data_IF_099928513542
#
_entry.id   IF_099928513542
#
_cell.length_a   1.000
_cell.length_b   1.000
_cell.length_c   1.000
_cell.angle_alpha   90.00
_cell.angle_beta   90.00
_cell.angle_gamma   90.00
#
_symmetry.space_group_name_H-M   'P 1'
#
loop_
_entity.id
_entity.type
_entity.pdbx_description
1 polymer ?
#
# COMPACT_ATOMS: atom_id res chain seq x y z
N UNK A 1 38.92 30.99 13.80
CA UNK A 1 37.75 31.47 13.42
C UNK A 1 36.50 30.84 13.41
N UNK A 2 36.15 29.73 12.55
CA UNK A 2 35.27 29.14 12.93
C UNK A 2 34.44 29.10 14.30
N UNK A 3 35.39 28.63 15.48
CA UNK A 3 34.67 28.04 16.72
C UNK A 3 34.64 29.72 17.00
N UNK A 4 35.03 30.50 16.75
CA UNK A 4 34.52 32.17 17.14
C UNK A 4 33.06 32.53 16.44
N UNK A 5 32.90 32.50 15.50
CA UNK A 5 31.33 32.23 14.59
C UNK A 5 30.32 31.15 15.37
N UNK A 6 30.66 29.96 15.62
CA UNK A 6 30.25 28.78 16.26
C UNK A 6 29.46 29.40 17.72
N UNK A 7 30.45 30.07 18.65
CA UNK A 7 30.57 30.30 20.21
C UNK A 7 30.89 31.79 20.22
N UNK A 8 29.54 32.65 20.04
CA UNK A 8 29.26 33.60 20.49
C UNK A 8 28.75 33.66 22.16
N UNK A 9 29.24 32.75 22.58
CA UNK A 9 29.14 32.45 24.11
C UNK A 9 30.26 33.73 25.18
N UNK A 10 30.62 34.82 24.45
CA UNK A 10 31.31 36.18 25.43
C UNK A 10 30.30 37.31 25.30
N UNK A 11 28.75 36.62 25.37
CA UNK A 11 27.73 37.57 25.28
C UNK A 11 26.39 37.46 25.90
N UNK A 12 26.36 37.44 27.43
CA UNK A 12 25.26 36.93 28.82
C UNK A 12 24.08 36.76 27.90
N UNK A 13 23.71 35.68 27.49
CA UNK A 13 22.68 34.61 27.45
C UNK A 13 21.72 35.06 25.54
N UNK A 14 23.06 35.44 24.99
CA UNK A 14 22.31 35.51 23.58
C UNK A 14 22.52 34.07 22.50
N UNK A 15 21.56 33.72 21.96
CA UNK A 15 21.23 32.59 21.19
C UNK A 15 22.35 32.55 20.18
N UNK A 16 23.25 31.42 19.76
CA UNK A 16 24.64 31.48 18.99
C UNK A 16 23.45 31.55 17.87
N UNK A 17 24.16 31.74 16.49
CA UNK A 17 24.10 32.41 15.03
C UNK A 17 23.02 31.01 14.63
N UNK A 18 24.22 29.53 15.33
CA UNK A 18 23.46 28.45 14.63
C UNK A 18 22.53 28.04 15.36
N UNK A 19 22.32 28.35 16.80
CA UNK A 19 20.76 28.07 17.33
C UNK A 19 19.59 29.40 16.91
N UNK A 20 20.01 30.49 16.24
CA UNK A 20 19.23 31.28 15.66
C UNK A 20 18.59 31.03 13.98
N UNK A 21 19.63 30.19 13.95
CA UNK A 21 19.03 29.27 12.33
C UNK A 21 18.59 28.28 13.12
N UNK A 22 18.57 27.45 13.73
CA UNK A 22 17.97 26.19 14.33
C UNK A 22 16.00 26.72 14.78
N UNK A 23 15.99 28.20 15.68
CA UNK A 23 14.81 27.89 16.11
C UNK A 23 14.17 28.90 14.95
N UNK A 24 15.04 29.55 14.12
CA UNK A 24 14.17 29.95 12.88
C UNK A 24 13.74 29.04 11.93
N UNK A 25 14.03 27.73 11.72
CA UNK A 25 13.95 26.91 10.59
C UNK A 25 12.61 26.06 11.67
N UNK A 26 12.50 25.66 12.72
CA UNK A 26 11.50 25.08 13.82
C UNK A 26 10.09 26.08 13.83
N UNK A 27 10.41 27.41 13.93
CA UNK A 27 9.52 28.26 14.18
C UNK A 27 8.97 28.59 12.50
N UNK A 28 9.29 28.65 11.27
CA UNK A 28 8.95 28.33 10.48
C UNK A 28 8.61 27.12 9.85
N UNK A 29 8.84 25.62 10.61
CA UNK A 29 7.86 24.35 10.53
C UNK A 29 6.66 24.64 11.03
N UNK A 30 6.59 25.27 12.30
CA UNK A 30 5.51 25.40 12.99
C UNK A 30 4.42 26.43 12.77
N UNK A 31 4.88 27.87 11.90
CA UNK A 31 4.47 28.60 11.24
C UNK A 31 3.55 28.02 10.20
N UNK A 32 4.40 27.00 9.68
CA UNK A 32 3.86 26.57 8.12
C UNK A 32 2.80 25.24 8.52
N UNK A 33 3.48 24.69 9.42
CA UNK A 33 1.87 23.82 10.34
C UNK A 33 0.81 24.44 10.81
N UNK A 34 0.94 25.96 11.43
CA UNK A 34 -0.14 26.84 11.90
C UNK A 34 -0.31 27.34 11.18
N UNK A 35 -0.52 27.53 9.59
CA UNK A 35 -0.77 28.34 8.83
C UNK A 35 -2.01 27.63 8.13
N UNK A 36 -3.00 27.41 8.60
CA UNK A 36 -4.03 27.31 7.99
C UNK A 36 -4.67 27.40 6.46
N UNK A 37 -4.45 26.16 5.91
CA UNK A 37 -5.11 25.69 4.44
C UNK A 37 -6.32 26.76 4.08
N UNK A 38 -6.75 28.08 3.50
CA UNK A 38 -7.83 28.46 3.53
C UNK A 38 -9.28 27.00 3.46
N UNK A 39 -9.89 27.45 4.01
CA UNK A 39 -11.17 26.04 4.74
C UNK A 39 -11.21 25.34 2.88
N UNK A 40 -10.44 24.36 2.44
CA UNK A 40 -10.74 24.01 1.18
C UNK A 40 -11.65 23.40 1.33
N UNK A 41 -12.27 22.32 2.62
CA UNK A 41 -13.04 21.36 2.50
C UNK A 41 -14.50 22.32 3.49
N UNK A 42 -15.65 22.29 3.21
CA UNK A 42 -16.63 22.69 4.28
C UNK A 42 -17.99 21.45 3.68
N UNK A 43 -18.50 21.52 4.62
CA UNK A 43 -19.80 20.55 4.85
C UNK A 43 -20.99 21.29 4.65
N UNK A 44 -21.71 20.94 3.89
CA UNK A 44 -23.52 21.56 4.00
C UNK A 44 -24.61 20.01 3.82
N UNK A 45 -24.55 20.72 4.87
CA UNK A 45 -25.64 18.96 4.85
C UNK A 45 -24.74 17.46 4.26
N UNK A 46 -25.55 16.71 3.30
CA UNK A 46 -24.81 16.10 2.36
C UNK A 46 -23.95 15.82 1.62
N UNK A 47 -23.46 17.41 1.44
CA UNK A 47 -22.49 18.19 0.29
C UNK A 47 -20.95 18.08 1.01
N UNK A 48 -20.49 17.69 0.35
CA UNK A 48 -18.82 17.73 0.79
C UNK A 48 -18.52 18.81 -0.64
N UNK A 49 -17.73 20.30 0.18
CA UNK A 49 -17.75 21.49 -0.61
C UNK A 49 -15.67 21.23 -0.73
N UNK A 50 -15.28 20.58 -1.83
CA UNK A 50 -13.95 21.06 -2.02
C UNK A 50 -13.36 21.77 -3.07
N UNK A 51 -13.07 22.63 -2.40
CA UNK A 51 -12.57 23.97 -3.39
C UNK A 51 -13.94 24.26 -4.14
N UNK A 52 -13.47 24.06 -5.96
CA UNK A 52 -14.55 25.13 -6.80
C UNK A 52 -15.69 23.30 -7.04
N UNK A 53 -15.78 22.66 -6.38
CA UNK A 53 -16.11 20.87 -6.67
C UNK A 53 -17.30 20.48 -5.38
N UNK A 54 -18.02 20.75 -6.11
CA UNK A 54 -18.95 19.69 -4.61
C UNK A 54 -19.85 18.38 -4.91
N UNK A 55 -19.63 17.31 -3.90
CA UNK A 55 -19.85 16.08 -3.81
C UNK A 55 -20.75 15.64 -2.92
N UNK A 56 -21.74 15.01 -3.36
CA UNK A 56 -22.53 14.02 -2.52
C UNK A 56 -21.49 13.33 -1.84
N UNK A 57 -22.44 12.81 -0.73
CA UNK A 57 -22.22 10.99 -0.38
C UNK A 57 -21.97 10.16 -1.22
N UNK A 58 -23.34 10.24 -2.07
CA UNK A 58 -23.63 9.27 -3.20
C UNK A 58 -22.49 9.03 -3.67
N UNK A 59 -22.24 10.40 -4.20
CA UNK A 59 -21.20 10.50 -5.14
C UNK A 59 -19.86 9.68 -5.00
N UNK A 60 -19.81 10.04 -3.86
CA UNK A 60 -18.46 8.94 -3.29
C UNK A 60 -18.75 8.17 -3.25
N UNK A 61 -19.99 7.01 -2.59
CA UNK A 61 -19.84 5.70 -2.60
C UNK A 61 -19.48 5.35 -4.09
N UNK A 62 -20.82 6.18 -5.13
CA UNK A 62 -20.65 6.17 -6.49
C UNK A 62 -18.59 5.76 -7.18
N UNK A 63 -18.19 6.74 -6.67
CA UNK A 63 -16.54 6.84 -6.81
C UNK A 63 -15.92 5.31 -6.12
N UNK A 64 -16.09 5.33 -5.18
CA UNK A 64 -15.56 3.72 -4.18
C UNK A 64 -15.92 2.99 -5.09
N UNK A 65 -17.40 2.79 -5.66
CA UNK A 65 -17.58 1.26 -6.28
C UNK A 65 -16.80 1.29 -7.79
N UNK A 66 -17.00 2.84 -8.42
CA UNK A 66 -16.57 2.43 -10.06
C UNK A 66 -14.73 2.21 -9.72
N UNK A 67 -13.92 2.44 -8.67
CA UNK A 67 -12.32 2.25 -8.05
C UNK A 67 -12.34 1.32 -7.99
N UNK A 68 -13.59 0.13 -7.22
CA UNK A 68 -13.57 -1.25 -7.01
C UNK A 68 -13.41 -1.54 -8.02
N UNK A 69 -14.45 -1.44 -8.81
CA UNK A 69 -14.77 -2.50 -10.63
C UNK A 69 -13.73 -2.21 -11.68
N UNK A 70 -12.93 -1.17 -11.23
CA UNK A 70 -11.66 -0.63 -11.63
C UNK A 70 -10.56 -1.93 -11.50
N UNK A 71 -10.59 -1.27 -10.00
CA UNK A 71 -9.36 -2.42 -9.35
C UNK A 71 -9.43 -4.00 -9.69
N UNK A 72 -10.08 -4.22 -9.72
CA UNK A 72 -10.98 -5.61 -10.18
C UNK A 72 -10.81 -6.22 -11.19
N UNK A 73 -10.90 -5.32 -12.41
CA UNK A 73 -10.37 -5.26 -13.59
C UNK A 73 -8.99 -5.65 -14.04
N UNK A 74 -8.28 -4.53 -13.18
CA UNK A 74 -6.79 -4.80 -13.36
C UNK A 74 -6.01 -5.94 -12.31
N UNK A 75 -6.59 -6.20 -12.20
CA UNK A 75 -6.34 -7.55 -11.26
C UNK A 75 -6.51 -8.90 -11.78
N UNK A 76 -7.63 -9.08 -12.87
CA UNK A 76 -7.67 -9.75 -13.62
C UNK A 76 -7.31 -10.12 -15.09
N UNK A 77 -6.96 -8.76 -15.92
CA UNK A 77 -6.42 -8.64 -17.12
C UNK A 77 -4.85 -7.96 -17.00
N UNK A 78 -4.35 -7.39 -16.04
CA UNK A 78 -2.99 -6.97 -15.74
C UNK A 78 -2.01 -7.74 -14.80
N UNK A 79 -3.02 -8.33 -14.13
CA UNK A 79 -2.15 -9.17 -13.03
C UNK A 79 -2.23 -10.66 -13.29
N UNK A 80 -3.82 -11.05 -13.53
CA UNK A 80 -3.34 -12.27 -13.51
C UNK A 80 -3.64 -13.02 -14.78
N UNK A 81 -3.70 -12.12 -15.77
CA UNK A 81 -3.53 -12.27 -17.49
C UNK A 81 -5.01 -12.90 -17.57
N UNK A 82 -6.08 -12.69 -16.93
CA UNK A 82 -7.10 -13.71 -17.52
C UNK A 82 -7.82 -12.57 -18.90
N UNK A 83 -8.29 -14.15 -19.88
CA UNK A 83 -8.85 -13.03 -20.76
C UNK A 83 -10.02 -12.53 -20.37
N UNK A 84 -10.52 -11.50 -20.37
CA UNK A 84 -11.66 -10.80 -19.38
C UNK A 84 -12.56 -10.71 -21.27
N UNK A 85 -13.69 -10.76 -20.83
CA UNK A 85 -14.72 -10.58 -21.61
C UNK A 85 -15.35 -8.74 -21.78
N UNK A 86 -15.91 -8.67 -22.36
CA UNK A 86 -16.47 -7.59 -22.62
C UNK A 86 -17.73 -7.20 -21.23
N UNK A 87 -18.41 -8.23 -20.73
CA UNK A 87 -18.93 -8.31 -19.64
C UNK A 87 -18.17 -8.22 -18.02
N UNK A 88 -17.10 -8.66 -18.22
CA UNK A 88 -16.31 -8.69 -16.82
C UNK A 88 -15.86 -10.34 -16.68
N UNK A 89 -16.76 -10.97 -17.39
CA UNK A 89 -16.31 -12.68 -17.04
C UNK A 89 -15.01 -12.95 -17.54
N UNK A 90 -14.61 -14.31 -17.10
CA UNK A 90 -13.32 -14.81 -17.51
C UNK A 90 -13.76 -15.69 -19.20
N UNK A 91 -12.92 -15.50 -19.52
CA UNK A 91 -12.75 -16.38 -21.46
C UNK A 91 -13.13 -17.88 -21.12
N UNK A 92 -13.97 -18.85 -21.35
CA UNK A 92 -13.89 -19.87 -21.49
C UNK A 92 -12.35 -20.28 -22.50
N UNK A 93 -11.37 -20.80 -21.59
CA UNK A 93 -10.35 -21.25 -22.72
C UNK A 93 -8.68 -20.61 -21.89
N UNK A 94 -9.06 -20.03 -20.47
CA UNK A 94 -7.96 -19.89 -19.84
C UNK A 94 -8.14 -20.85 -18.76
N UNK A 95 -6.37 -21.32 -18.08
CA UNK A 95 -6.37 -22.04 -17.23
C UNK A 95 -7.08 -21.88 -15.82
N UNK A 96 -8.27 -22.48 -15.37
CA UNK A 96 -8.71 -21.92 -14.58
C UNK A 96 -8.38 -21.81 -13.04
N UNK A 97 -8.59 -20.27 -12.65
CA UNK A 97 -8.28 -19.37 -11.75
C UNK A 97 -8.86 -21.03 -10.38
N UNK A 98 -7.38 -20.68 -9.24
CA UNK A 98 -7.44 -21.32 -8.30
C UNK A 98 -8.75 -20.67 -7.46
N UNK A 99 -9.80 -21.51 -6.85
CA UNK A 99 -10.71 -21.29 -5.96
C UNK A 99 -10.23 -21.02 -4.56
N UNK A 100 -10.39 -19.41 -3.92
CA UNK A 100 -9.60 -19.48 -3.02
C UNK A 100 -11.04 -19.16 -1.46
N UNK A 101 -11.09 -20.04 -0.87
CA UNK A 101 -12.13 -19.51 -0.14
C UNK A 101 -11.65 -19.12 1.07
N UNK A 102 -11.94 -17.45 1.61
CA UNK A 102 -10.90 -16.90 2.51
C UNK A 102 -11.52 -17.75 3.74
N UNK A 103 -12.89 -18.26 4.27
CA UNK A 103 -13.36 -18.38 5.24
C UNK A 103 -12.62 -20.06 5.85
N UNK A 104 -11.86 -20.42 4.65
CA UNK A 104 -10.92 -21.53 5.15
C UNK A 104 -9.46 -21.49 5.25
N UNK A 105 -9.37 -20.23 4.93
CA UNK A 105 -7.75 -19.84 5.27
C UNK A 105 -7.59 -19.52 6.76
N UNK A 106 -6.59 -20.20 7.24
CA UNK A 106 -5.69 -20.45 9.08
C UNK A 106 -4.65 -19.42 8.82
N UNK A 107 -4.69 -18.76 9.94
CA UNK A 107 -3.54 -17.86 10.34
C UNK A 107 -3.88 -18.12 11.68
N UNK A 108 -2.41 -18.18 12.06
CA UNK A 108 -1.20 -18.18 13.66
C UNK A 108 -0.97 -17.16 14.27
N UNK A 109 -1.42 -15.61 14.51
CA UNK A 109 -1.26 -14.46 14.98
C UNK A 109 0.36 -14.87 16.04
N UNK A 110 0.01 -15.42 16.84
CA UNK A 110 0.81 -15.88 17.76
C UNK A 110 2.35 -16.45 17.32
N UNK A 111 2.39 -16.41 15.50
CA UNK A 111 3.79 -17.34 15.26
C UNK A 111 4.39 -16.25 15.23
N UNK A 112 5.58 -16.13 15.39
CA UNK A 112 6.84 -14.79 15.10
C UNK A 112 8.05 -15.34 14.48
N UNK A 113 7.86 -16.59 13.93
CA UNK A 113 9.37 -17.05 13.20
C UNK A 113 9.43 -16.02 11.57
N UNK A 114 10.51 -16.14 11.64
CA UNK A 114 11.19 -15.05 10.62
C UNK A 114 10.27 -15.51 9.14
N UNK A 115 9.93 -14.36 8.22
CA UNK A 115 9.23 -14.68 6.65
C UNK A 115 7.63 -15.06 7.11
N UNK A 116 7.47 -15.46 8.30
CA UNK A 116 6.07 -16.12 8.73
C UNK A 116 4.87 -15.10 7.99
N UNK A 117 4.37 -15.90 7.39
CA UNK A 117 3.06 -15.07 6.77
C UNK A 117 2.02 -16.36 6.83
N UNK A 118 0.44 -16.35 6.79
CA UNK A 118 -0.28 -17.08 6.72
C UNK A 118 -0.64 -17.68 4.69
N UNK A 119 0.06 -16.94 4.39
CA UNK A 119 0.64 -17.35 2.70
C UNK A 119 1.44 -18.54 3.02
N UNK A 120 2.10 -18.61 4.04
CA UNK A 120 3.28 -19.81 4.02
C UNK A 120 2.75 -20.69 5.43
N UNK A 121 0.92 -21.10 5.79
CA UNK A 121 1.00 -21.86 6.39
C UNK A 121 1.03 -23.06 6.02
N UNK A 122 0.88 -24.17 7.00
CA UNK A 122 1.23 -25.55 5.29
C UNK A 122 -0.30 -26.07 5.34
N UNK A 123 -1.80 -25.56 5.95
CA UNK A 123 -3.15 -25.87 5.73
C UNK A 123 -3.70 -24.84 4.20
N UNK A 124 -2.80 -23.55 4.06
CA UNK A 124 -3.28 -23.49 3.28
C UNK A 124 -2.94 -23.52 1.96
N UNK A 125 -3.76 -23.53 0.70
CA UNK A 125 -3.37 -24.22 -0.21
C UNK A 125 -2.37 -23.25 -1.13
N UNK A 126 -1.52 -21.95 -0.57
CA UNK A 126 -0.27 -21.20 -1.80
C UNK A 126 0.55 -21.68 -1.96
N UNK A 127 1.48 -22.92 -1.37
CA UNK A 127 1.74 -23.08 -1.61
C UNK A 127 1.94 -24.08 -3.27
N UNK A 128 0.76 -24.87 -3.20
CA UNK A 128 0.10 -25.42 -4.61
C UNK A 128 0.08 -24.14 -5.89
N UNK A 129 0.24 -23.17 -5.59
CA UNK A 129 -0.63 -22.06 -6.16
C UNK A 129 1.09 -20.83 -6.62
N UNK A 130 1.76 -20.99 -6.00
CA UNK A 130 3.08 -20.06 -6.17
C UNK A 130 3.85 -20.37 -7.24
N UNK A 131 3.64 -20.94 -7.83
CA UNK A 131 3.97 -20.99 -9.74
C UNK A 131 3.09 -21.38 -11.08
N UNK A 132 1.54 -20.84 -10.35
CA UNK A 132 0.32 -21.11 -11.30
C UNK A 132 0.33 -19.71 -12.29
N UNK A 133 0.70 -18.75 -12.04
CA UNK A 133 0.96 -17.15 -13.07
C UNK A 133 2.26 -17.78 -14.09
N UNK A 134 3.45 -18.36 -13.16
CA UNK A 134 4.91 -18.40 -14.30
C UNK A 134 4.40 -19.69 -15.13
N UNK A 135 3.56 -21.10 -14.58
CA UNK A 135 3.15 -22.07 -15.14
C UNK A 135 2.24 -21.51 -16.53
N UNK A 136 1.36 -20.90 -16.19
CA UNK A 136 0.31 -20.29 -17.55
C UNK A 136 1.08 -19.20 -18.26
N UNK A 137 1.75 -18.68 -17.77
CA UNK A 137 2.57 -17.79 -19.33
C UNK A 137 3.66 -18.74 -19.85
N UNK A 138 4.30 -19.85 -19.17
CA UNK A 138 4.90 -20.77 -20.17
C UNK A 138 4.27 -21.73 -20.68
N UNK A 139 2.96 -22.41 -20.62
CA UNK A 139 2.24 -23.21 -21.21
C UNK A 139 0.90 -22.88 -22.20
N UNK A 140 0.77 -21.61 -21.75
CA UNK A 140 -0.88 -21.35 -22.48
C UNK A 140 -0.04 -20.30 -23.75
N UNK A 141 -0.51 -20.66 -25.14
CA UNK A 141 0.66 -20.37 -26.07
C UNK A 141 -0.04 -19.02 -26.77
N UNK A 142 -1.10 -18.38 -26.39
CA UNK A 142 -1.20 -16.87 -26.54
C UNK A 142 -0.31 -16.61 -25.37
N UNK A 143 -0.11 -16.34 -24.12
CA UNK A 143 0.68 -15.44 -22.90
C UNK A 143 2.57 -15.80 -23.27
N UNK A 144 2.70 -17.10 -23.60
CA UNK A 144 4.10 -17.54 -24.14
C UNK A 144 4.83 -16.70 -25.42
N UNK A 145 3.85 -16.37 -26.50
CA UNK A 145 4.20 -15.92 -28.08
C UNK A 145 4.04 -14.02 -27.32
N UNK A 146 3.48 -13.69 -26.23
CA UNK A 146 3.34 -12.77 -25.74
C UNK A 146 4.49 -11.98 -24.85
N UNK A 147 5.08 -13.16 -24.34
CA UNK A 147 5.89 -12.42 -23.10
C UNK A 147 7.11 -13.54 -23.52
N UNK A 148 7.69 -13.68 -24.77
CA UNK A 148 8.75 -14.54 -25.35
C UNK A 148 9.27 -14.27 -26.40
N UNK A 149 10.43 -14.14 -26.88
CA UNK A 149 11.03 -13.64 -28.25
C UNK A 149 10.50 -14.50 -29.07
N UNK A 150 10.10 -15.74 -28.94
CA UNK A 150 10.42 -16.73 -29.61
C UNK A 150 9.99 -18.00 -29.29
N UNK A 151 9.23 -18.74 -29.83
CA UNK A 151 8.41 -19.94 -29.15
C UNK A 151 9.72 -20.85 -28.43
N UNK A 152 10.72 -21.10 -28.55
CA UNK A 152 11.67 -22.01 -28.14
C UNK A 152 13.12 -20.77 -27.31
N UNK A 153 12.70 -19.93 -27.17
CA UNK A 153 13.89 -18.70 -27.07
C UNK A 153 13.62 -18.39 -25.50
N UNK A 154 14.60 -18.87 -24.68
CA UNK A 154 14.55 -18.68 -23.17
C UNK A 154 14.41 -16.94 -22.52
N UNK A 155 14.36 -16.43 -23.47
CA UNK A 155 14.38 -14.79 -23.76
C UNK A 155 13.37 -14.39 -23.39
N UNK A 156 12.84 -13.80 -21.97
CA UNK A 156 11.84 -12.52 -22.24
C UNK A 156 11.83 -11.15 -23.15
N UNK A 157 10.62 -10.77 -23.67
CA UNK A 157 10.32 -9.75 -24.00
C UNK A 157 10.36 -8.49 -23.18
N UNK A 158 11.47 -7.87 -22.87
CA UNK A 158 11.17 -6.41 -21.87
C UNK A 158 10.29 -5.61 -21.88
N UNK A 159 10.00 -5.12 -23.24
CA UNK A 159 9.10 -4.43 -23.28
C UNK A 159 7.42 -4.97 -22.65
N UNK A 160 7.32 -5.94 -22.76
CA UNK A 160 6.02 -6.91 -21.85
C UNK A 160 6.29 -7.07 -20.98
N UNK A 161 7.44 -7.41 -20.23
CA UNK A 161 7.81 -7.90 -18.54
C UNK A 161 7.76 -6.02 -18.02
N UNK A 162 8.06 -5.13 -18.74
CA UNK A 162 7.86 -3.70 -18.10
C UNK A 162 6.25 -2.79 -17.60
N UNK A 163 5.41 -3.42 -19.09
CA UNK A 163 3.82 -3.59 -19.08
C UNK A 163 3.42 -3.87 -18.14
N UNK A 164 3.93 -4.92 -17.78
CA UNK A 164 2.95 -5.93 -17.00
C UNK A 164 3.62 -5.45 -15.39
N UNK A 165 4.53 -5.28 -14.91
CA UNK A 165 5.55 -4.53 -13.73
C UNK A 165 4.59 -3.36 -13.65
N UNK A 166 4.36 -2.68 -14.83
CA UNK A 166 3.23 -1.17 -14.53
C UNK A 166 1.98 -1.45 -14.42
N UNK A 167 1.27 -2.44 -15.23
CA UNK A 167 0.17 -3.13 -14.99
C UNK A 167 0.07 -3.30 -12.77
N UNK A 168 1.16 -4.12 -12.41
CA UNK A 168 1.31 -4.77 -11.17
C UNK A 168 1.21 -3.32 -10.18
N UNK A 169 2.23 -2.22 -10.64
CA UNK A 169 1.96 -1.26 -9.64
C UNK A 169 0.95 -0.60 -9.54
N UNK A 170 -0.17 -0.22 -11.13
CA UNK A 170 -1.05 0.57 -11.22
C UNK A 170 -2.20 -0.36 -10.61
N UNK A 171 -2.17 -1.49 -10.33
CA UNK A 171 -2.93 -2.49 -9.43
C UNK A 171 -2.80 -2.20 -7.80
N UNK A 172 -1.94 -1.91 -7.39
CA UNK A 172 -1.68 -1.81 -6.15
C UNK A 172 -1.84 -0.63 -5.78
N UNK A 173 -1.40 0.34 -6.48
CA UNK A 173 -2.09 1.73 -6.32
C UNK A 173 -3.63 1.73 -6.02
N UNK A 174 -3.92 1.40 -7.02
CA UNK A 174 -5.85 1.56 -6.69
C UNK A 174 -5.84 0.81 -5.88
N UNK A 175 -5.85 -0.87 -5.31
CA UNK A 175 -5.48 -1.57 -3.93
C UNK A 175 -5.73 -0.70 -3.07
N UNK A 176 -4.39 0.02 -2.51
CA UNK A 176 -3.92 1.12 -1.60
C UNK A 176 -4.80 1.99 -1.36
N UNK A 177 -5.73 2.84 -2.56
CA UNK A 177 -7.00 3.70 -2.45
C UNK A 177 -7.93 3.37 -1.66
N UNK A 178 -8.35 1.79 -2.37
CA UNK A 178 -9.64 1.25 -1.72
C UNK A 178 -9.52 0.99 -0.40
N UNK A 179 -8.72 0.05 -0.39
CA UNK A 179 -7.71 -0.15 1.95
C UNK A 179 -8.20 1.12 2.62
N UNK A 180 -7.49 2.13 1.67
CA UNK A 180 -7.52 3.45 2.83
C UNK A 180 -8.85 4.08 2.39
N UNK A 181 -9.97 3.87 1.91
CA UNK A 181 -11.39 4.69 1.92
C UNK A 181 -12.11 3.68 2.07
N UNK A 182 -12.19 2.47 2.25
CA UNK A 182 -13.05 1.64 2.94
C UNK A 182 -13.14 0.71 4.09
N UNK A 183 -11.41 0.80 4.79
CA UNK A 183 -10.95 0.19 5.71
C UNK A 183 -11.45 0.76 7.03
N UNK A 184 -12.06 1.98 7.12
CA UNK A 184 -12.58 2.39 8.26
C UNK A 184 -11.32 2.83 9.62
N UNK A 185 -10.47 2.17 9.31
CA UNK A 185 -9.05 3.14 9.74
C UNK A 185 -8.12 4.40 8.72
N UNK A 186 -8.42 5.27 9.32
CA UNK A 186 -7.29 6.40 8.54
C UNK A 186 -5.92 5.93 8.84
N UNK A 187 -5.54 5.17 8.03
CA UNK A 187 -4.19 4.66 7.74
C UNK A 187 -3.21 6.06 7.54
N UNK A 188 -2.41 6.49 8.43
CA UNK A 188 -1.70 7.86 7.60
C UNK A 188 -0.76 7.09 6.35
N UNK A 189 -0.94 7.96 5.47
CA UNK A 189 0.05 7.27 4.34
C UNK A 189 1.56 6.34 4.48
N UNK A 190 1.83 6.99 5.62
CA UNK A 190 3.25 6.35 5.82
C UNK A 190 3.23 4.55 6.19
N UNK A 191 2.12 4.84 7.26
CA UNK A 191 1.98 3.68 7.80
C UNK A 191 1.37 2.45 7.18
N UNK A 192 0.79 2.50 6.00
CA UNK A 192 -0.20 1.73 4.99
C UNK A 192 1.17 1.15 3.91
N UNK A 193 1.81 2.60 3.80
CA UNK A 193 3.55 1.68 3.34
C UNK A 193 4.35 1.19 4.04
N UNK A 194 4.14 0.77 5.11
CA UNK A 194 5.22 0.17 6.09
C UNK A 194 4.51 -0.88 7.01
N UNK A 195 3.49 -1.58 6.60
CA UNK A 195 3.01 -2.58 6.58
C UNK A 195 3.14 -3.91 6.02
N UNK A 196 4.00 -4.70 6.82
CA UNK A 196 4.80 -6.04 6.40
C UNK A 196 3.66 -7.40 5.97
N UNK A 197 3.55 -7.48 5.24
CA UNK A 197 3.15 -9.15 4.91
C UNK A 197 3.49 -10.05 5.72
N UNK A 198 4.85 -10.15 5.90
CA UNK A 198 5.45 -11.41 6.68
C UNK A 198 6.43 -10.74 7.96
N UNK A 199 6.79 -11.68 8.94
CA UNK A 199 7.77 -11.09 9.76
C UNK A 199 9.09 -10.64 9.28
N UNK A 200 9.37 -9.78 10.11
CA UNK A 200 10.47 -9.35 9.37
C UNK A 200 11.90 -10.23 10.01
N UNK A 201 12.92 -10.36 9.43
CA UNK A 201 14.01 -11.17 9.90
C UNK A 201 14.79 -10.67 10.92
N UNK A 202 14.71 -9.03 10.90
CA UNK A 202 15.25 -8.43 12.21
C UNK A 202 14.54 -8.56 13.72
N UNK A 203 13.67 -9.39 13.76
CA UNK A 203 12.85 -9.77 14.66
C UNK A 203 12.32 -8.46 15.33
N UNK A 204 12.49 -7.16 14.87
CA UNK A 204 11.74 -5.77 15.10
C UNK A 204 10.18 -5.57 14.63
N UNK A 205 10.19 -6.09 13.52
CA UNK A 205 9.18 -5.46 13.06
C UNK A 205 7.99 -7.13 12.56
N UNK A 206 7.04 -6.85 13.16
CA UNK A 206 5.81 -8.35 12.91
C UNK A 206 5.02 -7.86 11.47
N UNK A 207 4.66 -8.86 11.47
CA UNK A 207 3.63 -8.57 9.84
C UNK A 207 2.28 -7.37 10.47
N UNK A 208 1.54 -7.18 9.88
CA UNK A 208 0.40 -6.14 9.65
C UNK A 208 -0.66 -6.22 9.60
N UNK A 209 -0.55 -7.61 8.50
CA UNK A 209 -1.48 -8.50 8.25
C UNK A 209 -1.80 -9.45 8.53
N UNK A 210 -3.49 -9.64 8.39
CA UNK A 210 -3.89 -11.10 9.49
C UNK A 210 -4.86 -11.56 8.66
N UNK A 211 -5.42 -12.81 8.67
CA UNK A 211 -6.91 -13.32 8.35
C UNK A 211 -7.30 -14.47 9.60
N UNK A 212 -8.70 -13.55 10.00
CA UNK A 212 -9.70 -14.49 10.94
C UNK A 212 -10.96 -14.78 10.58
N UNK A 213 -11.34 -15.51 10.84
CA UNK A 213 -12.86 -15.97 10.46
C UNK A 213 -13.12 -15.32 8.85
N UNK A 214 -12.63 -15.63 7.73
CA UNK A 214 -12.82 -15.27 6.61
C UNK A 214 -12.93 -13.30 5.91
N UNK A 215 -11.98 -12.64 6.93
CA UNK A 215 -12.19 -11.49 7.40
C UNK A 215 -10.28 -10.93 7.05
N UNK A 216 -10.00 -10.70 6.25
CA UNK A 216 -8.38 -9.95 6.14
C UNK A 216 -8.38 -8.62 7.10
N UNK A 217 -7.87 -8.54 8.03
CA UNK A 217 -7.40 -7.74 9.40
C UNK A 217 -6.33 -7.47 8.83
N UNK A 218 -6.19 -5.82 8.94
CA UNK A 218 -4.86 -4.72 8.91
C UNK A 218 -4.41 -4.27 10.48
N UNK A 219 -3.55 -4.54 11.19
CA UNK A 219 -3.22 -4.37 12.30
C UNK A 219 -1.95 -3.26 12.13
N UNK A 220 -1.86 -2.34 13.54
CA UNK A 220 -1.02 -1.28 13.52
C UNK A 220 -0.15 -1.69 14.39
N UNK A 221 1.08 -1.63 14.31
CA UNK A 221 2.70 -1.36 15.27
C UNK A 221 2.49 -0.39 15.55
N UNK A 222 1.78 -0.20 17.01
CA UNK A 222 2.48 1.32 17.82
C UNK A 222 3.92 0.55 18.59
N UNK A 223 4.80 1.29 17.60
CA UNK A 223 6.06 1.07 18.55
C UNK A 223 5.35 2.11 19.51
N UNK A 224 6.05 2.16 20.78
CA UNK A 224 6.00 2.57 22.14
C UNK A 224 6.76 4.09 22.15
N UNK A 225 5.93 5.28 21.40
CA UNK A 225 6.91 6.19 21.48
C UNK A 225 7.17 6.68 23.12
N UNK A 226 8.75 6.74 23.07
CA UNK A 226 9.27 7.32 24.17
C UNK A 226 8.25 8.48 24.10
N UNK A 227 7.09 8.42 25.44
CA UNK A 227 6.75 9.49 26.26
C UNK A 227 7.74 10.42 26.99
N UNK A 228 8.58 11.46 26.74
CA UNK A 228 9.17 12.23 27.50
C UNK A 228 8.03 12.08 28.36
N UNK A 229 7.75 11.74 30.17
CA UNK A 229 7.47 12.20 31.21
C UNK A 229 8.17 13.58 31.59
N UNK A 230 7.51 15.09 31.10
CA UNK A 230 7.28 15.83 31.92
C UNK A 230 6.84 15.62 33.30
N UNK A 231 8.14 15.41 33.92
CA UNK A 231 7.78 15.59 35.58
C UNK A 231 7.70 17.04 35.66
N UNK A 232 6.20 17.56 36.53
CA UNK A 232 5.57 18.65 36.97
C UNK A 232 6.69 19.40 37.68
#
# INVERSE_FOLDING_TARGET
>A
MVERFMQLSSFQGIVSPMNRMLRLRTLARTLAKEQYTSGLVSWDGDKILLDRQSFTMLDLQSMIKGLYETVRLQLWRDVLLLGVGETGSVRAGCTALPALSMESLVDQPAEMSTGFSFLKHPDNPFHAWHDWLLYRVMHEPALTRRFRTGVDSEQWRDSTVQAYMKGVRSFKEGLFVLVHLSAGAPARGTEMTSILCENDASGVGYRGIFVDNGLLQQARQDYPSIRSSRSE
#
